data_IF_050816659922
#
_entry.id   IF_050816659922
#
_cell.length_a   1.000
_cell.length_b   1.000
_cell.length_c   1.000
_cell.angle_alpha   90.00
_cell.angle_beta   90.00
_cell.angle_gamma   90.00
#
_symmetry.space_group_name_H-M   'P 1'
#
loop_
_entity.id
_entity.type
_entity.pdbx_description
1 polymer ?
#
# COMPACT_ATOMS: atom_id res chain seq x y z
N UNK A 1 14.23 -4.89 2.42
CA UNK A 1 13.42 -3.68 3.32
C UNK A 1 11.62 -4.01 3.20
N UNK A 2 11.20 -3.67 4.67
CA UNK A 2 9.28 -3.83 4.92
C UNK A 2 9.12 -2.33 4.10
N UNK A 3 8.54 -2.78 2.90
CA UNK A 3 7.55 -0.87 2.67
C UNK A 3 6.21 -1.43 2.90
N UNK A 4 5.93 0.04 3.26
CA UNK A 4 4.00 0.13 3.86
C UNK A 4 3.73 1.17 2.68
N UNK A 5 2.59 0.84 1.78
CA UNK A 5 1.82 1.40 0.74
C UNK A 5 0.69 1.98 1.39
N UNK A 6 0.50 3.01 2.11
CA UNK A 6 -0.82 3.58 2.05
C UNK A 6 -1.36 4.22 1.22
N UNK A 7 -2.67 3.64 0.43
CA UNK A 7 -2.97 3.57 -0.86
C UNK A 7 -4.49 3.20 -0.90
N UNK A 8 -5.00 3.80 -2.09
CA UNK A 8 -6.45 3.11 -2.27
C UNK A 8 -6.58 1.77 -2.68
N UNK A 9 -7.71 1.18 -2.64
CA UNK A 9 -7.98 -0.22 -2.74
C UNK A 9 -7.46 -0.74 -4.19
N UNK A 10 -6.38 -2.03 -4.00
CA UNK A 10 -5.47 -2.15 -4.71
C UNK A 10 -5.93 -2.48 -6.11
N UNK A 11 -7.19 -3.31 -5.90
CA UNK A 11 -7.94 -4.00 -7.39
C UNK A 11 -8.92 -2.22 -8.10
N UNK A 12 -8.65 -1.57 -8.04
CA UNK A 12 -8.86 -0.26 -8.38
C UNK A 12 -7.68 0.24 -9.14
N UNK A 13 -6.77 0.14 -9.04
CA UNK A 13 -5.86 0.41 -9.79
C UNK A 13 -6.12 0.40 -11.24
N UNK A 14 -5.60 1.22 -12.00
CA UNK A 14 -5.33 1.35 -13.65
C UNK A 14 -3.39 1.13 -13.81
N UNK A 15 -3.63 0.01 -13.91
CA UNK A 15 -1.72 -0.94 -13.81
C UNK A 15 -1.26 -0.04 -15.05
N UNK A 16 -1.57 0.30 -15.97
CA UNK A 16 -0.89 1.15 -17.41
C UNK A 16 -0.98 2.34 -16.57
N UNK A 17 -1.51 2.82 -15.71
CA UNK A 17 -0.68 4.65 -15.72
C UNK A 17 -0.86 5.15 -14.11
N UNK A 18 -1.02 4.00 -13.76
CA UNK A 18 -0.65 4.17 -11.97
C UNK A 18 0.59 4.58 -11.64
N UNK A 19 1.42 5.31 -10.74
CA UNK A 19 2.19 5.77 -10.49
C UNK A 19 2.88 5.04 -9.55
N UNK A 20 1.51 4.69 -8.46
CA UNK A 20 1.49 3.55 -7.30
C UNK A 20 2.01 2.07 -7.72
N UNK A 21 1.12 1.72 -8.99
CA UNK A 21 1.87 0.41 -9.47
C UNK A 21 3.34 0.19 -9.72
N UNK A 22 3.70 1.21 -10.64
CA UNK A 22 5.33 1.16 -11.54
C UNK A 22 5.89 1.66 -9.96
N UNK A 23 5.50 2.38 -8.86
CA UNK A 23 6.53 2.07 -7.65
C UNK A 23 6.75 1.02 -6.72
N UNK A 24 5.50 -0.02 -6.91
CA UNK A 24 5.39 -1.33 -6.25
C UNK A 24 6.33 -1.84 -7.05
N UNK A 25 5.73 -2.17 -8.44
CA UNK A 25 6.86 -2.96 -9.25
C UNK A 25 8.39 -2.43 -9.29
N UNK A 26 8.51 -1.29 -8.73
CA UNK A 26 10.12 -0.86 -8.90
C UNK A 26 10.65 -1.93 -7.09
N UNK A 27 9.91 -1.48 -6.39
CA UNK A 27 10.25 -2.37 -5.16
C UNK A 27 10.29 -3.51 -4.82
N UNK A 28 9.18 -4.44 -5.52
CA UNK A 28 9.26 -5.82 -5.99
C UNK A 28 10.39 -6.60 -6.61
N UNK A 29 10.73 -6.29 -7.71
CA UNK A 29 12.54 -5.87 -8.77
C UNK A 29 13.68 -6.03 -7.50
N UNK A 30 13.19 -5.37 -6.91
CA UNK A 30 14.71 -5.09 -5.66
C UNK A 30 14.67 -5.48 -4.59
N UNK A 31 13.21 -6.69 -4.64
CA UNK A 31 13.27 -7.81 -3.16
C UNK A 31 12.69 -7.52 -1.88
N UNK A 32 12.01 -6.26 -1.80
CA UNK A 32 11.58 -5.71 -1.17
C UNK A 32 10.25 -6.55 -0.44
N UNK A 33 10.15 -6.51 0.87
CA UNK A 33 8.15 -6.69 1.38
C UNK A 33 7.40 -5.92 1.18
N UNK A 34 6.62 -5.95 0.66
CA UNK A 34 5.51 -5.24 0.49
C UNK A 34 4.22 -5.30 0.97
N UNK A 35 3.53 -4.06 1.67
CA UNK A 35 2.36 -3.63 2.17
C UNK A 35 1.77 -3.02 2.08
N UNK A 36 0.56 -3.12 2.19
CA UNK A 36 -1.07 -2.12 1.72
C UNK A 36 -1.20 -1.89 2.59
N UNK A 37 -2.44 -0.89 3.16
CA UNK A 37 -3.25 -0.53 4.39
C UNK A 37 -3.76 0.44 3.38
N UNK A 38 -5.21 0.89 3.88
CA UNK A 38 -5.93 1.96 3.40
C UNK A 38 -5.55 3.47 4.50
N UNK A 39 -6.07 4.19 3.86
CA UNK A 39 -6.10 5.06 4.95
C UNK A 39 -6.61 5.44 5.94
N UNK A 40 -8.20 4.73 5.92
CA UNK A 40 -8.97 4.51 7.06
C UNK A 40 -8.31 3.74 7.95
N UNK A 41 -7.98 2.93 7.49
CA UNK A 41 -7.21 1.49 8.58
C UNK A 41 -6.13 2.11 9.24
N UNK A 42 -5.83 3.31 9.34
CA UNK A 42 -4.84 3.86 10.42
C UNK A 42 -5.46 4.02 11.50
N UNK A 43 -4.69 4.03 12.88
CA UNK A 43 -5.41 4.61 14.17
C UNK A 43 -4.16 4.87 15.15
N UNK A 44 -4.34 5.31 16.23
CA UNK A 44 -3.02 5.60 17.29
C UNK A 44 -3.99 4.77 18.58
N UNK A 45 -2.72 4.24 19.03
CA UNK A 45 -2.83 3.18 20.31
C UNK A 45 -2.16 2.97 21.24
N UNK A 46 -2.21 3.63 22.45
CA UNK A 46 -1.50 4.11 23.09
C UNK A 46 0.14 4.97 23.17
N UNK A 47 -0.21 5.54 22.29
CA UNK A 47 0.22 6.97 21.59
C UNK A 47 1.33 6.40 20.00
N UNK A 48 0.75 5.10 19.26
CA UNK A 48 1.27 4.73 18.57
C UNK A 48 0.98 4.53 17.35
N UNK A 49 1.48 5.28 16.37
CA UNK A 49 0.35 5.15 15.12
C UNK A 49 0.29 3.53 14.33
N UNK A 50 -0.71 3.18 14.20
CA UNK A 50 -0.75 1.38 13.91
C UNK A 50 -1.59 1.55 12.71
N UNK A 51 -1.44 0.29 11.92
CA UNK A 51 -1.98 -0.06 10.53
C UNK A 51 -2.44 -1.08 10.39
N UNK A 52 -3.96 -1.86 9.68
CA UNK A 52 -4.16 -2.90 9.71
C UNK A 52 -3.41 -3.37 8.50
N UNK A 53 -2.47 -3.44 8.12
CA UNK A 53 -1.86 -3.74 7.02
C UNK A 53 -1.67 -5.33 6.89
N UNK A 54 -1.92 -5.29 5.12
CA UNK A 54 -1.69 -6.90 4.60
C UNK A 54 -0.01 -6.96 3.89
N UNK A 55 0.64 -7.87 4.02
CA UNK A 55 1.45 -8.09 2.90
C UNK A 55 1.20 -8.59 1.63
N UNK A 56 1.84 -8.12 0.23
CA UNK A 56 1.29 -8.36 -0.35
C UNK A 56 2.64 -9.38 -1.64
N UNK A 57 2.19 -10.18 -2.66
CA UNK A 57 3.09 -10.31 -3.55
C UNK A 57 2.96 -9.54 -4.93
N UNK A 58 3.84 -8.68 -5.42
CA UNK A 58 3.36 -8.24 -6.80
C UNK A 58 3.46 -9.38 -7.47
N UNK A 59 2.34 -9.51 -8.77
CA UNK A 59 2.81 -10.74 -9.94
C UNK A 59 2.77 -10.16 -11.04
N UNK A 60 2.72 -8.86 -10.83
CA UNK A 60 2.41 -7.95 -12.62
C UNK A 60 1.01 -8.24 -13.09
N UNK A 61 0.49 -6.96 -13.78
CA UNK A 61 -0.55 -7.15 -14.29
C UNK A 61 -0.15 -7.50 -16.15
N UNK A 62 -0.87 -8.66 -16.78
CA UNK A 62 -0.62 -9.37 -17.73
C UNK A 62 -1.04 -8.01 -18.93
N UNK A 63 -1.80 -7.42 -18.87
CA UNK A 63 -2.35 -6.10 -19.85
C UNK A 63 -3.00 -5.18 -18.88
N UNK A 64 -3.59 -4.03 -19.54
CA UNK A 64 -3.65 -3.12 -18.89
C UNK A 64 -5.41 -3.42 -18.12
N UNK A 65 -6.39 -4.56 -17.97
CA UNK A 65 -7.63 -4.60 -17.66
C UNK A 65 -7.07 -5.56 -16.47
N UNK A 66 -5.72 -6.39 -16.26
CA UNK A 66 -5.82 -7.20 -15.14
C UNK A 66 -5.72 -6.78 -13.74
N UNK A 67 -6.80 -7.48 -13.09
CA UNK A 67 -6.52 -7.09 -11.89
C UNK A 67 -6.22 -8.21 -10.98
N UNK A 68 -5.53 -9.18 -11.31
CA UNK A 68 -4.83 -10.39 -11.00
C UNK A 68 -3.57 -10.11 -10.45
N UNK A 69 -3.03 -9.03 -10.78
CA UNK A 69 -1.70 -8.55 -10.55
C UNK A 69 -0.89 -8.37 -9.78
N UNK A 70 -1.75 -8.88 -8.40
CA UNK A 70 -1.46 -9.33 -6.66
C UNK A 70 -1.99 -10.27 -6.54
N UNK A 71 -0.99 -10.55 -4.78
CA UNK A 71 -1.87 -11.89 -4.43
C UNK A 71 -1.42 -11.49 -2.78
N UNK A 72 -2.75 -10.99 -2.10
CA UNK A 72 -2.58 -10.12 -1.05
C UNK A 72 -2.92 -10.78 0.46
N UNK A 73 -2.39 -11.28 1.00
CA UNK A 73 -2.25 -11.62 2.44
C UNK A 73 -3.28 -11.06 3.10
N UNK A 74 -3.85 -12.17 4.68
CA UNK A 74 -4.07 -11.27 5.75
C UNK A 74 -3.89 -9.96 6.21
N UNK A 75 -5.26 -9.29 6.23
CA UNK A 75 -4.26 -8.10 7.02
C UNK A 75 -3.86 -8.36 8.60
N UNK A 76 -2.92 -7.61 9.45
CA UNK A 76 -2.84 -7.59 10.39
C UNK A 76 -2.05 -5.92 11.48
N UNK A 77 -2.64 -6.18 12.44
CA UNK A 77 -1.93 -4.82 13.13
C UNK A 77 -0.57 -4.86 13.45
N UNK A 78 0.00 -3.57 12.59
CA UNK A 78 1.41 -3.75 12.29
C UNK A 78 1.36 -1.78 13.18
N UNK A 79 2.67 -1.57 14.04
CA UNK A 79 2.98 -0.25 13.78
C UNK A 79 3.59 0.40 12.56
N UNK A 80 3.36 1.74 12.14
CA UNK A 80 4.61 2.47 11.40
C UNK A 80 5.35 1.99 11.25
N UNK A 81 6.24 2.10 12.86
CA UNK A 81 7.74 2.17 13.36
C UNK A 81 8.11 0.73 12.70
N UNK A 82 7.09 -0.87 12.27
CA UNK A 82 7.93 -2.08 11.85
C UNK A 82 7.94 -2.05 10.24
N UNK A 83 8.37 -0.90 9.65
CA UNK A 83 8.57 -0.53 7.96
C UNK A 83 9.61 0.22 8.28
N UNK A 84 10.25 -0.05 7.17
CA UNK A 84 11.63 0.43 6.93
C UNK A 84 11.28 1.73 6.05
N UNK A 85 10.47 1.89 5.44
CA UNK A 85 9.50 2.69 4.60
C UNK A 85 7.88 3.04 4.61
N UNK A 86 7.53 4.08 4.35
CA UNK A 86 5.80 4.13 4.27
C UNK A 86 6.09 5.34 3.24
N UNK A 87 4.91 4.73 2.57
CA UNK A 87 4.36 5.32 1.35
C UNK A 87 3.35 5.81 1.08
N UNK A 88 2.97 7.05 1.23
CA UNK A 88 1.54 7.83 1.37
C UNK A 88 1.53 7.75 -0.29
N UNK A 89 0.34 7.43 -0.79
CA UNK A 89 -0.17 7.69 -2.15
C UNK A 89 -1.41 7.96 -2.46
N UNK A 90 -2.24 7.87 -1.34
CA UNK A 90 -4.10 8.19 -1.70
C UNK A 90 -4.17 9.41 -1.56
N UNK A 91 -5.02 9.98 -2.32
CA UNK A 91 -5.46 11.40 -2.76
C UNK A 91 -6.28 11.87 -1.20
N UNK A 92 -6.24 12.77 -0.11
CA UNK A 92 -7.14 13.09 0.85
C UNK A 92 -8.20 13.02 0.43
N UNK A 93 -9.71 12.73 1.04
CA UNK A 93 -10.81 12.81 0.91
C UNK A 93 -11.56 14.16 0.46
N UNK A 94 -10.16 14.70 1.71
CA UNK A 94 -10.76 16.50 1.13
C UNK A 94 -9.60 16.71 1.83
N UNK A 95 -9.49 17.98 0.84
CA UNK A 95 -7.76 18.75 0.62
C UNK A 95 -8.05 19.61 1.51
N UNK A 96 -9.00 20.52 2.32
CA UNK A 96 -8.45 21.08 3.28
C UNK A 96 -8.99 21.29 4.65
N UNK A 97 -8.96 19.64 5.32
CA UNK A 97 -9.45 19.43 6.29
C UNK A 97 -8.14 18.93 6.94
N UNK A 98 -7.08 19.26 6.27
CA UNK A 98 -6.07 18.76 7.15
C UNK A 98 -4.90 20.13 7.87
N UNK A 99 -5.57 21.04 7.21
CA UNK A 99 -5.21 22.43 7.72
C UNK A 99 -5.50 22.77 8.80
#
# INVERSE_FOLDING_TARGET
MNILFIADPMATFKTYKDTTYSMMREAAQRGHMLFHTLAGELSVQQGKVVAQAAAFRFLGARDQHDHAWFDMQNRQSMALTDFDAVIMRTDPPFNMQYL
#
